data_IF_928896598396
#
_entry.id   IF_928896598396
#
_cell.length_a   1.000
_cell.length_b   1.000
_cell.length_c   1.000
_cell.angle_alpha   90.00
_cell.angle_beta   90.00
_cell.angle_gamma   90.00
#
_symmetry.space_group_name_H-M   'P 1'
#
loop_
_entity.id
_entity.type
_entity.pdbx_description
1 polymer ?
#
# COMPACT_ATOMS: atom_id res chain seq x y z
N UNK A 1 20.33 17.00 3.84
CA UNK A 1 19.23 16.43 3.03
C UNK A 1 19.73 15.98 1.59
N UNK A 2 19.97 15.01 1.17
CA UNK A 2 20.11 14.93 -0.29
C UNK A 2 19.50 15.90 -1.55
N UNK A 3 19.59 17.01 -2.27
CA UNK A 3 18.63 17.38 -3.19
C UNK A 3 17.74 17.11 -3.34
N UNK A 4 17.41 15.80 -3.98
CA UNK A 4 16.42 14.87 -4.59
C UNK A 4 15.29 15.31 -3.35
N UNK A 5 15.55 14.60 -2.06
CA UNK A 5 14.72 14.42 -1.49
C UNK A 5 14.14 16.08 -0.98
N UNK A 6 14.81 17.02 -0.63
CA UNK A 6 14.42 18.45 -0.15
C UNK A 6 13.30 18.88 -1.39
N UNK A 7 13.38 18.28 -3.09
CA UNK A 7 12.62 18.48 -4.35
C UNK A 7 11.19 17.65 -3.49
N UNK A 8 11.46 16.63 -3.86
CA UNK A 8 10.22 15.78 -3.28
C UNK A 8 9.58 16.30 -1.87
N UNK A 9 10.01 16.91 -1.27
CA UNK A 9 9.35 17.26 0.46
C UNK A 9 9.12 18.48 -0.38
N UNK A 10 9.14 20.11 -0.89
CA UNK A 10 8.91 20.79 -1.52
C UNK A 10 7.53 20.36 -2.13
N UNK A 11 7.71 19.53 -3.52
CA UNK A 11 6.52 19.64 -4.29
C UNK A 11 5.14 18.36 -3.55
N UNK A 12 5.98 17.88 -1.86
CA UNK A 12 4.57 17.06 -1.44
C UNK A 12 4.03 18.44 -0.58
N UNK A 13 4.48 19.68 -0.33
CA UNK A 13 3.90 20.76 0.61
C UNK A 13 3.19 21.25 -0.27
N UNK A 14 3.53 21.74 -1.71
CA UNK A 14 3.13 22.12 -2.55
C UNK A 14 1.80 21.55 -2.69
N UNK A 15 1.67 20.24 -3.21
CA UNK A 15 0.40 19.27 -3.69
C UNK A 15 -0.38 19.48 -2.39
N UNK A 16 0.06 19.10 -1.41
CA UNK A 16 -0.86 19.32 0.12
C UNK A 16 -1.83 20.67 -0.01
N UNK A 17 -1.12 21.94 -0.35
CA UNK A 17 -1.66 23.11 -0.31
C UNK A 17 -2.76 22.72 -1.46
N UNK A 18 -2.10 22.28 -2.59
CA UNK A 18 -2.79 22.37 -3.83
C UNK A 18 -4.41 21.66 -3.60
N UNK A 19 -4.09 20.49 -3.04
CA UNK A 19 -5.11 19.56 -2.74
C UNK A 19 -6.14 20.31 -1.72
N UNK A 20 -5.83 20.98 -1.07
CA UNK A 20 -6.98 21.78 0.22
C UNK A 20 -7.51 22.82 -0.57
N UNK A 21 -7.19 23.49 -1.51
CA UNK A 21 -7.94 24.39 -1.93
C UNK A 21 -8.69 24.18 -3.30
N UNK A 22 -8.12 22.88 -4.27
CA UNK A 22 -8.89 21.98 -5.08
C UNK A 22 -9.51 20.77 -4.25
N UNK A 23 -11.46 20.87 -5.05
CA UNK A 23 -11.80 19.40 -4.97
C UNK A 23 -13.30 19.67 -5.08
N UNK A 24 -14.19 18.68 -5.34
CA UNK A 24 -15.26 18.37 -5.77
C UNK A 24 -16.06 19.93 -5.55
N UNK A 25 -16.48 20.75 -4.46
CA UNK A 25 -16.96 21.70 -4.14
C UNK A 25 -16.39 22.80 -4.44
N UNK A 26 -17.00 23.58 -4.78
CA UNK A 26 -17.17 24.99 -4.99
C UNK A 26 -16.29 26.12 -3.86
N UNK A 27 -15.73 26.76 -3.27
CA UNK A 27 -15.44 28.04 -2.41
C UNK A 27 -16.53 28.88 -2.65
N UNK A 28 -16.25 29.26 -3.44
CA UNK A 28 -17.20 30.60 -4.20
C UNK A 28 -18.89 30.41 -4.02
N UNK A 29 -18.96 29.68 -3.80
CA UNK A 29 -20.76 29.24 -3.30
C UNK A 29 -21.37 28.64 -2.19
N UNK A 30 -20.07 28.73 -0.96
CA UNK A 30 -20.22 28.77 0.10
C UNK A 30 -19.75 29.17 1.16
N UNK A 31 -20.37 29.65 2.41
CA UNK A 31 -19.79 30.75 3.21
C UNK A 31 -18.49 30.74 3.77
N UNK A 32 -17.72 31.65 4.39
CA UNK A 32 -16.44 31.29 4.86
C UNK A 32 -16.25 30.38 6.01
N UNK A 33 -17.21 30.57 6.68
CA UNK A 33 -16.72 29.65 7.73
C UNK A 33 -17.37 28.09 7.01
N UNK A 34 -18.30 27.82 6.58
CA UNK A 34 -18.53 25.98 5.67
C UNK A 34 -17.17 25.78 4.93
N UNK A 35 -16.86 26.70 3.99
CA UNK A 35 -15.41 26.50 3.71
C UNK A 35 -13.87 25.87 4.66
N UNK A 36 -13.85 26.96 5.53
CA UNK A 36 -12.85 26.50 6.84
C UNK A 36 -13.27 25.10 7.25
N UNK A 37 -13.96 25.10 7.62
CA UNK A 37 -14.80 23.44 8.30
C UNK A 37 -14.56 22.66 7.39
N UNK A 38 -14.75 22.82 5.41
CA UNK A 38 -14.64 21.76 5.14
C UNK A 38 -13.13 21.22 4.55
N UNK A 39 -12.27 22.53 4.79
CA UNK A 39 -11.06 22.24 4.51
C UNK A 39 -9.89 21.57 5.83
N UNK A 40 -10.34 21.99 6.51
CA UNK A 40 -9.94 20.83 8.14
C UNK A 40 -10.67 20.08 8.53
N UNK A 41 -11.42 19.67 8.21
CA UNK A 41 -12.48 18.39 8.98
C UNK A 41 -12.82 17.53 7.71
N UNK A 42 -12.63 17.85 6.64
CA UNK A 42 -12.88 16.52 5.39
C UNK A 42 -11.34 16.81 4.61
N UNK A 43 -11.09 17.98 4.24
CA UNK A 43 -9.53 17.76 2.89
C UNK A 43 -8.27 17.09 3.57
N UNK A 44 -8.12 18.24 4.48
CA UNK A 44 -7.16 18.08 5.31
C UNK A 44 -7.10 16.57 5.60
N UNK A 45 -7.52 16.23 6.70
CA UNK A 45 -7.75 14.32 7.14
C UNK A 45 -7.38 13.61 5.47
N UNK A 46 -7.97 13.63 4.54
CA UNK A 46 -8.09 13.36 3.37
C UNK A 46 -6.38 13.54 2.69
N UNK A 47 -6.34 14.64 2.78
CA UNK A 47 -4.81 14.78 2.19
C UNK A 47 -3.55 13.96 2.73
N UNK A 48 -3.78 14.05 4.17
CA UNK A 48 -2.97 13.60 4.83
C UNK A 48 -3.01 11.47 4.81
N UNK A 49 -4.07 11.14 4.67
CA UNK A 49 -4.70 9.37 4.71
C UNK A 49 -3.94 9.39 3.13
N UNK A 50 -3.78 10.04 2.01
CA UNK A 50 -3.64 10.12 1.22
C UNK A 50 -1.85 10.01 1.02
N UNK A 51 -1.04 11.08 1.79
CA UNK A 51 0.50 10.69 1.82
C UNK A 51 0.39 9.40 2.89
N UNK A 52 -0.41 9.08 3.58
CA UNK A 52 -0.04 8.09 4.66
C UNK A 52 0.09 6.73 3.96
N UNK A 53 -1.33 6.99 3.37
CA UNK A 53 -1.59 5.27 2.54
C UNK A 53 -0.25 5.18 1.38
N UNK A 54 -0.23 6.06 0.74
CA UNK A 54 0.85 6.00 -0.12
C UNK A 54 2.57 5.88 0.17
N UNK A 55 2.97 6.52 1.09
CA UNK A 55 3.89 5.85 2.31
C UNK A 55 4.08 4.53 2.43
N UNK A 56 2.79 4.43 3.32
CA UNK A 56 2.86 2.61 3.69
C UNK A 56 2.94 1.86 2.39
N UNK A 57 2.09 1.91 1.44
CA UNK A 57 2.21 0.74 0.12
C UNK A 57 3.85 0.92 -0.39
N UNK A 58 4.43 2.31 -0.42
CA UNK A 58 5.61 2.31 -1.46
C UNK A 58 6.49 1.77 -0.35
N UNK A 59 6.77 1.86 0.39
CA UNK A 59 7.62 1.44 1.88
C UNK A 59 7.62 -0.38 1.84
N UNK A 60 6.39 -1.03 2.07
CA UNK A 60 5.98 -2.12 1.80
C UNK A 60 6.72 -2.70 0.64
N UNK A 61 6.32 -2.15 -0.01
CA UNK A 61 6.81 -2.68 -1.61
C UNK A 61 8.13 -2.67 -2.00
N UNK A 62 8.76 -1.99 -1.30
CA UNK A 62 10.34 -1.53 -1.44
C UNK A 62 10.85 -2.99 -0.63
N UNK A 63 10.18 -3.59 0.20
CA UNK A 63 10.81 -4.51 0.98
C UNK A 63 10.66 -5.84 0.56
N UNK A 64 9.03 -6.06 0.01
CA UNK A 64 8.36 -7.21 -0.09
C UNK A 64 9.06 -7.29 -1.95
N UNK A 65 9.77 -6.16 -3.36
CA UNK A 65 10.70 -6.15 -3.74
C UNK A 65 11.73 -7.41 -3.15
N UNK A 66 12.72 -6.67 -2.60
CA UNK A 66 13.63 -7.45 -2.08
C UNK A 66 14.02 -8.43 -1.58
N UNK A 67 12.96 -8.84 -0.64
CA UNK A 67 13.29 -10.26 0.50
C UNK A 67 12.22 -11.08 -1.06
N UNK A 68 11.57 -10.71 -1.76
CA UNK A 68 10.75 -11.75 -2.45
C UNK A 68 11.28 -12.16 -3.91
N UNK A 69 12.39 -11.10 -4.13
CA UNK A 69 13.71 -10.88 -5.01
C UNK A 69 12.74 -11.11 -6.26
N UNK A 70 11.75 -9.87 -6.27
CA UNK A 70 10.73 -10.25 -7.64
C UNK A 70 9.99 -8.91 -7.72
N UNK A 71 10.89 -7.96 -8.88
CA UNK A 71 9.84 -6.56 -9.00
C UNK A 71 8.69 -6.13 -8.96
N UNK A 72 8.00 -6.89 -9.15
CA UNK A 72 6.34 -7.02 -8.88
C UNK A 72 5.46 -7.34 -7.83
N UNK A 73 6.60 -7.83 -6.43
CA UNK A 73 6.20 -7.80 -5.08
C UNK A 73 5.44 -6.66 -4.36
N UNK A 74 3.96 -6.78 -3.46
CA UNK A 74 3.30 -6.17 -2.88
C UNK A 74 2.61 -7.18 -2.08
N UNK A 75 1.96 -6.36 -1.63
CA UNK A 75 1.01 -6.84 -0.70
C UNK A 75 -0.40 -7.76 -1.27
N UNK A 76 -0.30 -7.65 -2.40
CA UNK A 76 -1.39 -8.76 -2.89
C UNK A 76 -0.49 -10.08 -3.06
N UNK A 77 0.78 -9.92 -3.31
CA UNK A 77 1.28 -10.99 -3.93
C UNK A 77 1.48 -12.27 -2.67
N UNK A 78 1.16 -11.42 -1.58
CA UNK A 78 1.32 -12.66 -0.18
C UNK A 78 -0.42 -13.22 0.35
N UNK A 79 -1.16 -12.56 -0.47
CA UNK A 79 -2.64 -12.81 0.03
C UNK A 79 -3.43 -12.34 1.00
N UNK A 80 -2.20 -10.91 1.76
CA UNK A 80 -2.56 -10.56 2.54
C UNK A 80 -3.65 -9.42 2.35
N UNK A 81 -3.96 -9.05 1.12
CA UNK A 81 -4.81 -7.53 1.03
C UNK A 81 -6.38 -8.16 0.72
N UNK A 82 -6.25 -9.88 0.03
CA UNK A 82 -7.73 -10.44 -0.42
C UNK A 82 -8.03 -11.19 1.48
N UNK A 83 -7.03 -10.88 2.24
CA UNK A 83 -7.91 -11.38 3.63
C UNK A 83 -8.35 -10.08 3.91
N UNK A 84 -7.62 -8.91 4.40
CA UNK A 84 -8.17 -7.96 5.19
C UNK A 84 -9.68 -7.18 4.26
N UNK A 85 -9.77 -7.49 2.63
CA UNK A 85 -10.85 -7.22 2.24
C UNK A 85 -11.99 -8.66 2.39
N UNK A 86 -11.86 -9.87 2.96
CA UNK A 86 -12.47 -10.45 3.38
C UNK A 86 -12.90 -10.53 4.81
N UNK A 87 -11.82 -9.54 5.28
CA UNK A 87 -12.56 -9.40 6.69
C UNK A 87 -13.62 -8.19 6.89
N UNK A 88 -13.08 -6.94 5.74
CA UNK A 88 -14.41 -5.62 5.80
C UNK A 88 -15.75 -6.98 5.43
N UNK A 89 -15.48 -7.36 3.86
CA UNK A 89 -16.91 -8.08 3.56
C UNK A 89 -17.73 -8.57 4.92
N UNK A 90 -17.02 -9.99 5.47
CA UNK A 90 -17.56 -10.16 6.42
C UNK A 90 -18.97 -9.24 7.63
N UNK A 91 -17.79 -7.94 7.87
CA UNK A 91 -18.21 -6.73 8.72
C UNK A 91 -19.76 -6.56 8.10
N UNK A 92 -19.55 -6.17 7.21
CA UNK A 92 -20.70 -5.90 5.91
C UNK A 92 -22.31 -6.73 5.86
N UNK A 93 -22.01 -7.81 5.86
CA UNK A 93 -23.21 -8.88 5.88
C UNK A 93 -23.70 -9.77 7.09
N UNK A 94 -22.97 -9.33 7.76
CA UNK A 94 -22.95 -10.10 9.98
C UNK A 94 -23.46 -8.68 10.39
N UNK A 95 -23.54 -9.15 11.27
CA UNK A 95 -24.94 -7.95 12.71
C UNK A 95 -23.28 -7.37 13.30
N UNK A 96 -21.89 -8.40 13.27
CA UNK A 96 -21.08 -7.15 13.89
C UNK A 96 -21.08 -5.63 12.97
N UNK A 97 -20.63 -4.65 14.23
CA UNK A 97 -21.18 -3.23 13.70
C UNK A 97 -19.67 -2.97 12.90
N UNK A 98 -19.96 -1.91 12.00
CA UNK A 98 -19.13 -1.18 11.13
C UNK A 98 -18.01 -0.75 11.60
N UNK A 99 -18.00 -0.50 12.72
CA UNK A 99 -16.88 0.15 13.44
C UNK A 99 -15.30 -0.72 14.06
N UNK A 100 -16.06 -2.45 13.70
CA UNK A 100 -15.12 -3.47 13.87
C UNK A 100 -14.54 -3.53 12.62
N UNK A 101 -15.14 -3.13 11.44
CA UNK A 101 -14.55 -3.79 9.93
C UNK A 101 -12.97 -3.42 9.65
N UNK A 102 -12.42 -2.13 10.22
CA UNK A 102 -11.06 -2.41 10.57
C UNK A 102 -9.89 -3.21 10.98
N UNK A 103 -10.58 -3.33 12.37
CA UNK A 103 -10.14 -5.00 12.96
C UNK A 103 -9.87 -6.47 12.50
N UNK A 104 -11.18 -6.58 12.01
CA UNK A 104 -11.11 -7.26 10.96
C UNK A 104 -10.56 -7.98 10.08
N UNK A 105 -10.34 -6.92 9.16
CA UNK A 105 -9.72 -6.58 8.11
C UNK A 105 -7.83 -6.66 8.60
N UNK A 106 -7.51 -6.41 9.29
CA UNK A 106 -6.47 -6.28 9.62
C UNK A 106 -6.27 -7.69 10.34
N UNK A 107 -6.73 -8.28 11.33
CA UNK A 107 -6.36 -9.30 11.85
C UNK A 107 -6.72 -10.95 10.45
N UNK A 108 -7.73 -10.53 9.64
CA UNK A 108 -8.00 -11.61 8.66
C UNK A 108 -7.16 -11.49 7.54
N UNK A 109 -6.67 -10.16 7.78
CA UNK A 109 -5.14 -9.94 6.41
C UNK A 109 -4.01 -10.43 7.24
N UNK A 110 -3.78 -10.35 8.41
CA UNK A 110 -2.50 -10.75 9.13
C UNK A 110 -2.37 -12.25 9.05
N UNK A 111 -3.64 -12.88 9.42
CA UNK A 111 -3.76 -14.46 9.50
C UNK A 111 -3.54 -15.32 8.27
N UNK A 112 -3.96 -14.58 7.08
CA UNK A 112 -3.79 -14.30 5.52
C UNK A 112 -2.35 -14.86 5.62
N UNK A 113 -1.22 -13.66 5.91
CA UNK A 113 -0.03 -14.11 5.66
C UNK A 113 0.82 -14.72 7.06
N UNK A 114 0.35 -14.87 8.04
CA UNK A 114 0.58 -15.85 9.07
C UNK A 114 0.94 -17.16 8.20
N UNK A 115 -0.58 -17.66 7.64
CA UNK A 115 -0.72 -18.82 6.67
C UNK A 115 -0.03 -19.65 5.62
N UNK A 116 0.40 -18.42 5.23
CA UNK A 116 0.76 -18.16 3.90
C UNK A 116 2.87 -18.99 4.51
N UNK A 117 3.13 -17.91 5.70
CA UNK A 117 4.34 -17.99 6.29
C UNK A 117 4.72 -19.88 6.98
N UNK A 118 3.54 -20.26 7.17
CA UNK A 118 3.38 -21.56 8.16
C UNK A 118 3.25 -22.67 7.21
N UNK A 119 2.27 -22.63 5.79
CA UNK A 119 2.89 -23.10 4.72
C UNK A 119 3.89 -23.03 4.09
N UNK A 120 4.47 -21.90 3.48
CA UNK A 120 5.85 -21.69 2.82
C UNK A 120 6.85 -21.90 3.70
N UNK A 121 6.74 -22.45 4.90
CA UNK A 121 8.04 -23.08 5.91
C UNK A 121 7.63 -24.39 6.13
N UNK A 122 6.72 -25.10 5.72
CA UNK A 122 6.62 -26.53 5.70
C UNK A 122 7.09 -27.02 4.67
N UNK A 123 6.70 -26.39 3.35
CA UNK A 123 7.17 -26.59 2.33
C UNK A 123 9.14 -26.59 2.13
N UNK A 124 9.42 -25.03 2.37
CA UNK A 124 10.54 -25.21 2.53
C UNK A 124 10.99 -24.65 4.05
N UNK A 125 11.87 -24.88 4.91
CA UNK A 125 12.85 -24.00 6.04
C UNK A 125 13.78 -22.73 5.80
N UNK A 126 13.42 -22.40 4.83
CA UNK A 126 14.21 -20.82 4.18
C UNK A 126 13.69 -19.86 3.70
N UNK A 127 12.32 -20.11 3.86
CA UNK A 127 11.09 -19.30 3.35
C UNK A 127 11.53 -19.00 1.60
N UNK A 128 12.01 -19.37 0.67
CA UNK A 128 12.46 -19.04 -0.49
C UNK A 128 10.87 -18.39 -0.80
N UNK A 129 11.67 -17.33 -2.00
CA UNK A 129 10.69 -16.55 -2.37
C UNK A 129 9.74 -16.70 -3.32
N UNK A 130 10.52 -18.14 -4.17
CA UNK A 130 9.40 -18.86 -5.43
C UNK A 130 8.12 -19.60 -4.26
N UNK A 131 8.60 -20.36 -3.46
CA UNK A 131 7.43 -21.04 -2.60
C UNK A 131 6.60 -19.83 -1.44
N UNK A 132 7.03 -18.32 -1.61
CA UNK A 132 5.98 -17.65 -0.54
C UNK A 132 5.03 -17.01 -1.49
N UNK A 133 5.48 -16.68 -2.79
CA UNK A 133 4.76 -16.06 -3.95
C UNK A 133 3.87 -17.07 -4.30
N UNK A 134 3.95 -18.09 -4.59
CA UNK A 134 3.04 -19.19 -5.26
C UNK A 134 2.02 -19.77 -4.03
N UNK A 135 2.60 -19.86 -2.88
CA UNK A 135 1.66 -19.68 -1.53
C UNK A 135 0.86 -18.51 -1.34
N UNK A 136 1.40 -17.72 -1.67
CA UNK A 136 0.70 -16.51 -1.45
C UNK A 136 -0.87 -16.03 -2.21
N UNK A 137 -0.49 -16.58 -3.63
CA UNK A 137 -0.99 -16.18 -4.71
C UNK A 137 -2.33 -17.74 -4.73
N UNK A 138 -2.05 -18.84 -4.38
CA UNK A 138 -3.20 -19.58 -4.34
C UNK A 138 -3.73 -19.35 -3.23
N UNK A 139 -3.55 -19.05 -1.93
CA UNK A 139 -4.50 -18.82 -0.86
C UNK A 139 -4.98 -17.42 -1.12
N UNK A 140 -4.46 -16.41 -1.49
CA UNK A 140 -5.07 -15.19 -2.47
C UNK A 140 -6.30 -15.37 -3.49
N UNK A 141 -6.32 -16.42 -4.46
CA UNK A 141 -7.11 -17.18 -4.72
C UNK A 141 -8.34 -17.78 -4.42
N UNK A 142 -7.71 -18.81 -3.19
CA UNK A 142 -8.67 -19.17 -2.32
C UNK A 142 -9.45 -18.09 -1.74
N UNK A 143 -8.95 -16.81 -0.75
CA UNK A 143 -9.42 -15.95 -0.13
C UNK A 143 -10.86 -15.18 -1.25
N UNK A 144 -10.04 -15.05 -2.35
CA UNK A 144 -10.79 -14.04 -3.75
C UNK A 144 -12.71 -15.12 -3.77
N UNK A 145 -12.18 -16.75 -4.16
CA UNK A 145 -13.25 -17.77 -4.22
C UNK A 145 -14.25 -17.18 -2.87
N UNK A 146 -13.58 -17.13 -1.85
CA UNK A 146 -14.82 -17.33 -0.87
C UNK A 146 -15.84 -15.62 -1.10
N UNK A 147 -14.73 -14.73 -1.04
CA UNK A 147 -15.35 -13.39 -1.18
C UNK A 147 -16.12 -13.36 -2.23
N UNK A 148 -16.24 -14.35 -3.43
CA UNK A 148 -16.96 -14.30 -4.28
C UNK A 148 -18.69 -14.83 -3.84
N UNK A 149 -18.47 -16.06 -2.97
CA UNK A 149 -19.64 -16.68 -2.60
C UNK A 149 -20.48 -15.53 -1.50
N UNK A 150 -19.72 -14.65 -0.88
CA UNK A 150 -20.16 -13.90 0.36
C UNK A 150 -21.26 -12.74 -0.47
N UNK A 151 -20.46 -12.59 -1.82
CA UNK A 151 -21.47 -11.44 -2.59
C UNK A 151 -22.77 -11.99 -3.42
N UNK A 152 -22.63 -13.41 -3.79
CA UNK A 152 -23.60 -14.22 -4.37
C UNK A 152 -24.63 -14.41 -3.03
N UNK A 153 -24.25 -14.71 -2.00
CA UNK A 153 -24.97 -14.87 -1.02
C UNK A 153 -25.86 -13.33 -0.47
N UNK A 154 -25.15 -12.47 0.13
CA UNK A 154 -25.71 -10.97 -0.25
C UNK A 154 -25.77 -10.34 -1.57
N UNK A 155 -26.14 -10.12 -2.36
CA UNK A 155 -26.26 -9.27 -3.19
C UNK A 155 -26.99 -8.07 -2.69
N UNK A 156 -27.49 -7.83 -2.21
CA UNK A 156 -27.59 -6.25 -1.43
C UNK A 156 -26.87 -5.09 -0.96
N UNK A 157 -25.55 -6.31 -0.67
CA UNK A 157 -24.63 -5.99 0.06
C UNK A 157 -23.24 -5.53 -0.93
N UNK A 158 -22.95 -5.86 -2.08
CA UNK A 158 -22.51 -5.89 -3.13
C UNK A 158 -22.01 -4.30 -3.29
N UNK A 159 -22.63 -3.25 -3.32
CA UNK A 159 -21.96 -2.17 -3.59
C UNK A 159 -21.27 -1.95 -2.31
N UNK A 160 -21.54 -1.91 -1.20
CA UNK A 160 -20.77 -1.81 -0.08
C UNK A 160 -19.39 -2.76 0.18
N UNK A 161 -19.25 -4.11 -0.23
CA UNK A 161 -18.10 -4.81 -0.39
C UNK A 161 -17.32 -4.13 -2.06
N UNK A 162 -17.91 -3.67 -2.73
CA UNK A 162 -17.42 -3.26 -3.99
C UNK A 162 -16.81 -2.20 -3.65
N UNK A 163 -17.27 -0.81 -2.64
CA UNK A 163 -16.27 0.27 -2.20
C UNK A 163 -14.84 -0.36 -1.80
N UNK A 164 -14.67 -1.41 -1.20
CA UNK A 164 -13.70 -1.79 -0.09
C UNK A 164 -12.68 -2.42 -1.39
N UNK A 165 -13.22 -3.18 -2.32
CA UNK A 165 -12.30 -3.60 -3.35
C UNK A 165 -11.80 -2.54 -4.19
N UNK A 166 -12.86 -1.47 -4.64
CA UNK A 166 -12.08 -0.24 -5.14
C UNK A 166 -10.98 1.01 -4.42
N UNK A 167 -11.83 0.80 -3.11
CA UNK A 167 -10.30 1.76 -2.62
C UNK A 167 -10.80 3.11 -2.31
N UNK A 168 -11.23 4.13 -1.47
CA UNK A 168 -11.07 5.27 -1.01
C UNK A 168 -11.02 5.70 -0.25
N UNK A 169 -10.29 7.16 -0.02
CA UNK A 169 -9.95 8.08 1.07
C UNK A 169 -11.15 8.78 1.55
N UNK A 170 -12.72 8.78 0.81
CA UNK A 170 -13.46 9.39 1.48
C UNK A 170 -14.57 9.45 3.02
N UNK A 171 -13.98 8.52 3.37
CA UNK A 171 -13.60 8.36 4.84
C UNK A 171 -12.96 8.28 6.06
N UNK A 172 -11.55 9.65 5.64
CA UNK A 172 -10.27 9.73 6.37
C UNK A 172 -11.02 10.78 7.77
N UNK A 173 -10.51 10.64 8.57
CA UNK A 173 -10.30 11.55 9.85
C UNK A 173 -9.29 11.30 10.51
N UNK A 174 -9.29 12.16 11.59
CA UNK A 174 -7.43 12.52 11.99
C UNK A 174 -7.56 10.84 12.97
N UNK A 175 -8.07 10.33 13.59
CA UNK A 175 -8.13 9.70 14.48
C UNK A 175 -7.58 8.33 13.54
N UNK A 176 -8.11 7.91 12.32
CA UNK A 176 -7.19 7.35 11.08
C UNK A 176 -6.05 7.38 10.78
N UNK A 177 -5.96 8.66 10.15
CA UNK A 177 -4.66 9.44 9.82
C UNK A 177 -3.68 9.12 11.15
N UNK A 178 -3.96 9.34 12.52
CA UNK A 178 -2.87 9.13 13.82
C UNK A 178 -2.52 7.43 13.70
N UNK A 179 -3.79 6.73 13.64
CA UNK A 179 -3.36 5.09 13.68
C UNK A 179 -2.26 4.50 12.42
N UNK A 180 -3.06 5.44 10.98
CA UNK A 180 -1.84 5.16 10.25
C UNK A 180 -0.45 5.20 10.32
N UNK A 181 -0.18 6.90 10.86
CA UNK A 181 0.78 7.21 11.21
C UNK A 181 1.86 6.99 11.68
N UNK A 182 1.50 6.61 12.99
CA UNK A 182 2.15 5.94 14.42
C UNK A 182 2.71 4.57 13.91
N UNK A 183 1.85 3.67 13.01
CA UNK A 183 2.20 2.14 12.58
C UNK A 183 3.14 2.22 11.52
N UNK A 184 2.72 2.61 10.78
CA UNK A 184 3.91 3.05 9.25
C UNK A 184 5.29 3.89 10.09
N UNK A 185 5.08 4.84 10.99
CA UNK A 185 6.54 5.66 11.56
C UNK A 185 7.06 4.20 12.29
N UNK A 186 6.53 3.27 13.34
CA UNK A 186 6.88 2.45 14.00
C UNK A 186 7.63 1.33 12.76
N UNK A 187 6.81 1.05 11.36
CA UNK A 187 7.61 -0.08 10.69
C UNK A 187 8.60 0.75 10.07
N UNK A 188 8.55 1.92 10.18
CA UNK A 188 9.87 2.66 9.14
C UNK A 188 10.80 2.59 9.81
N UNK A 189 11.00 2.53 11.47
CA UNK A 189 12.02 2.94 12.26
C UNK A 189 12.68 1.43 12.00
N UNK A 190 11.79 0.42 12.16
CA UNK A 190 12.44 -0.76 12.05
C UNK A 190 13.54 -1.52 11.07
N UNK A 191 12.60 -1.10 9.84
CA UNK A 191 12.41 -1.33 8.50
C UNK A 191 14.11 -0.70 7.93
N UNK A 192 14.49 0.90 8.39
CA UNK A 192 15.63 1.39 8.37
C UNK A 192 16.72 1.21 9.10
N UNK A 193 16.87 0.42 10.59
CA UNK A 193 17.75 -0.19 11.13
C UNK A 193 18.12 -1.22 10.60
N UNK A 194 17.27 -2.29 10.52
CA UNK A 194 17.38 -3.31 9.36
C UNK A 194 17.64 -3.38 7.83
N UNK A 195 17.62 -1.76 7.91
CA UNK A 195 18.22 -1.67 6.00
C UNK A 195 19.70 -2.21 5.63
N UNK A 196 21.02 -2.47 6.55
CA UNK A 196 21.92 -2.67 6.21
C UNK A 196 21.40 -5.34 5.35
N UNK A 197 20.82 -5.31 6.80
CA UNK A 197 20.34 -6.90 6.41
C UNK A 197 19.41 -7.09 5.31
N UNK A 198 18.47 -6.05 5.15
CA UNK A 198 17.92 -5.87 3.55
C UNK A 198 18.87 -5.73 2.07
N UNK A 199 19.88 -5.19 2.26
CA UNK A 199 21.26 -5.22 1.42
C UNK A 199 22.04 -6.49 1.11
N UNK A 200 21.96 -7.05 2.38
CA UNK A 200 23.04 -8.21 2.14
C UNK A 200 21.56 -9.10 1.59
N UNK A 201 20.44 -9.66 1.55
CA UNK A 201 19.56 -10.20 0.81
C UNK A 201 19.67 -9.96 -0.29
N UNK A 202 19.71 -9.07 -0.81
CA UNK A 202 19.96 -8.86 -2.23
C UNK A 202 20.72 -10.04 -3.15
N UNK A 203 22.19 -10.09 -2.64
CA UNK A 203 23.18 -10.44 -2.51
C UNK A 203 23.01 -12.13 -2.56
N UNK A 204 21.29 -12.45 -2.38
CA UNK A 204 21.25 -13.98 -2.35
C UNK A 204 21.27 -14.62 -0.97
N UNK A 205 20.77 -15.88 -0.91
CA UNK A 205 20.26 -16.60 0.74
C UNK A 205 22.02 -17.18 1.11
N UNK A 206 22.38 -17.53 0.76
CA UNK A 206 24.09 -18.42 0.83
C UNK A 206 25.43 -17.01 0.73
N UNK A 207 24.92 -15.84 0.24
CA UNK A 207 25.51 -14.94 1.09
C UNK A 207 25.40 -14.51 1.88
N UNK A 208 23.72 -14.23 2.21
CA UNK A 208 23.62 -13.38 3.15
C UNK A 208 23.83 -14.00 4.88
N UNK A 209 23.81 -15.24 4.46
CA UNK A 209 23.91 -16.44 5.60
C UNK A 209 25.63 -16.56 5.72
N UNK A 210 26.30 -16.80 4.65
CA UNK A 210 27.95 -16.51 5.12
C UNK A 210 28.14 -15.36 5.72
N UNK A 211 27.22 -14.15 5.83
CA UNK A 211 27.98 -12.53 6.19
C UNK A 211 27.26 -12.42 7.62
N UNK A 212 26.52 -13.93 7.96
CA UNK A 212 26.04 -13.85 9.70
C UNK A 212 24.68 -13.54 9.58
N UNK A 213 24.10 -13.17 8.78
CA UNK A 213 22.45 -13.10 8.26
C UNK A 213 21.47 -14.62 8.83
N UNK A 214 21.05 -14.92 9.97
CA UNK A 214 19.83 -15.78 9.86
C UNK A 214 18.73 -15.64 8.92
N UNK A 215 18.75 -15.96 7.55
CA UNK A 215 17.86 -15.65 6.85
C UNK A 215 16.70 -16.51 7.08
N UNK A 216 16.27 -17.42 8.11
CA UNK A 216 14.69 -18.12 8.31
C UNK A 216 14.47 -17.26 9.74
N UNK A 217 15.16 -16.45 9.98
CA UNK A 217 14.37 -15.81 11.52
C UNK A 217 14.05 -14.60 11.02
N UNK A 218 15.12 -13.63 10.02
CA UNK A 218 14.90 -11.83 9.22
C UNK A 218 13.75 -11.98 8.23
N UNK A 219 13.60 -13.01 7.47
CA UNK A 219 12.68 -12.48 6.80
C UNK A 219 11.29 -12.64 6.82
N UNK A 220 10.93 -13.73 7.71
CA UNK A 220 9.20 -13.55 8.04
C UNK A 220 9.07 -12.58 9.45
N UNK A 221 9.77 -12.03 9.66
CA UNK A 221 10.11 -10.46 11.02
C UNK A 221 9.79 -9.74 9.84
N UNK A 222 11.17 -9.56 9.02
CA UNK A 222 10.85 -8.43 8.10
C UNK A 222 9.27 -7.96 7.26
N UNK A 223 9.33 -9.71 6.62
CA UNK A 223 7.77 -9.50 5.94
C UNK A 223 6.57 -8.74 6.40
N UNK A 224 6.62 -9.46 8.24
CA UNK A 224 5.36 -8.69 8.75
C UNK A 224 5.35 -7.62 9.29
N UNK A 225 6.45 -6.95 9.39
CA UNK A 225 7.09 -5.79 9.91
C UNK A 225 6.34 -5.01 8.27
N UNK A 226 6.68 -5.26 7.55
CA UNK A 226 6.53 -4.19 6.24
C UNK A 226 4.83 -4.62 5.94
N UNK A 227 4.35 -5.97 6.21
CA UNK A 227 2.91 -6.07 5.95
C UNK A 227 1.69 -4.91 7.08
N UNK A 228 2.43 -4.68 7.84
CA UNK A 228 1.20 -3.87 8.91
C UNK A 228 0.94 -2.38 8.56
N UNK A 229 1.78 -1.80 8.06
CA UNK A 229 1.33 -0.71 7.42
C UNK A 229 0.06 -0.66 6.29
N UNK A 230 0.55 -1.31 5.52
CA UNK A 230 -0.86 -1.68 4.46
C UNK A 230 -1.67 -2.31 4.96
N UNK A 231 -2.11 -3.42 5.36
CA UNK A 231 -2.85 -3.97 5.95
C UNK A 231 -3.94 -2.67 6.85
N UNK A 232 -2.98 -1.84 7.66
CA UNK A 232 -3.82 -1.01 8.27
C UNK A 232 -4.59 0.48 7.18
N UNK A 233 -3.75 0.44 6.10
CA UNK A 233 -4.38 1.38 5.16
C UNK A 233 -5.34 0.25 4.48
N UNK A 234 -5.53 -0.52 3.60
CA UNK A 234 -6.57 -1.63 3.38
C UNK A 234 -8.08 -1.26 4.31
N UNK A 235 -7.70 -1.83 5.71
CA UNK A 235 -8.34 -1.80 6.28
C UNK A 235 -9.16 -0.18 6.50
N UNK A 236 -8.77 1.13 6.77
CA UNK A 236 -9.39 1.67 6.21
C UNK A 236 -9.91 2.91 5.36
N UNK A 237 -9.34 2.17 3.83
CA UNK A 237 -9.59 2.47 3.03
C UNK A 237 -9.72 2.03 1.12
N UNK A 238 -10.17 0.73 2.17
CA UNK A 238 -9.58 -0.48 1.00
C UNK A 238 -8.65 -0.68 0.07
N UNK A 239 -9.06 -1.07 -0.98
CA UNK A 239 -7.80 -1.65 -1.83
C UNK A 239 -7.42 -0.68 -2.46
N UNK A 240 -6.07 -0.34 -2.56
CA UNK A 240 -5.72 0.69 -3.59
C UNK A 240 -4.06 -0.24 -4.26
N UNK A 241 -3.97 -0.61 -5.16
CA UNK A 241 -2.77 -1.63 -5.73
C UNK A 241 -2.14 -0.83 -6.41
N UNK A 242 -1.04 -1.18 -6.83
CA UNK A 242 0.02 -0.96 -7.40
C UNK A 242 1.06 -0.28 -7.25
N UNK A 243 1.13 0.60 -6.27
CA UNK A 243 1.52 2.21 -5.45
C UNK A 243 3.11 1.24 -4.95
N UNK A 244 2.98 0.02 -4.58
CA UNK A 244 3.62 -0.65 -4.08
C UNK A 244 4.90 -1.28 -5.01
N UNK A 245 4.01 -1.56 -6.45
CA UNK A 245 4.83 -2.47 -7.21
C UNK A 245 5.96 -1.12 -7.72
N UNK A 246 4.68 0.33 -8.21
CA UNK A 246 6.05 1.24 -9.11
C UNK A 246 6.52 1.83 -8.44
N UNK A 247 5.88 2.59 -7.40
CA UNK A 247 6.96 3.42 -6.77
C UNK A 247 8.63 3.06 -6.52
N UNK A 248 8.88 1.64 -5.97
CA UNK A 248 10.25 1.67 -5.55
C UNK A 248 10.62 1.56 -7.17
N UNK A 249 10.05 0.79 -7.94
CA UNK A 249 10.69 0.47 -9.29
C UNK A 249 11.27 2.06 -10.31
N UNK A 250 10.17 2.98 -10.34
CA UNK A 250 10.20 4.38 -10.87
C UNK A 250 11.98 4.79 -10.22
N UNK A 251 12.54 4.88 -8.86
CA UNK A 251 13.56 5.42 -8.09
C UNK A 251 14.71 4.22 -8.19
N UNK A 252 14.27 3.02 -8.52
CA UNK A 252 15.57 2.03 -9.01
C UNK A 252 15.49 2.41 -10.45
N UNK A 253 14.89 2.72 -11.09
CA UNK A 253 15.19 2.96 -12.51
C UNK A 253 15.93 4.22 -13.03
N UNK A 254 15.35 5.41 -12.46
CA UNK A 254 16.20 6.60 -12.60
C UNK A 254 18.05 6.14 -12.14
N UNK A 255 18.17 5.16 -10.89
CA UNK A 255 18.92 5.09 -10.00
C UNK A 255 19.19 4.21 -8.96
N UNK A 256 19.79 3.32 -10.01
CA UNK A 256 20.15 2.05 -8.22
C UNK A 256 20.44 2.61 -7.38
N UNK A 257 20.48 2.08 -5.92
CA UNK A 257 20.92 2.40 -4.84
C UNK A 257 20.65 1.34 -3.64
N UNK A 258 21.45 1.85 -2.46
CA UNK A 258 20.84 0.68 -1.08
C UNK A 258 19.33 1.14 -0.82
N UNK A 259 19.50 0.28 0.04
CA UNK A 259 17.64 0.28 0.55
C UNK A 259 17.32 1.26 1.78
N UNK A 260 18.14 1.66 2.80
CA UNK A 260 18.00 2.87 3.36
C UNK A 260 17.55 4.33 2.47
N UNK A 261 18.45 4.61 1.64
CA UNK A 261 17.91 5.98 0.71
C UNK A 261 16.78 5.36 -0.13
N UNK A 262 16.52 4.80 -0.93
CA UNK A 262 15.14 3.66 -1.40
C UNK A 262 14.31 3.51 -0.57
N UNK A 263 13.97 3.40 1.01
CA UNK A 263 13.00 3.25 2.07
C UNK A 263 12.14 4.85 1.95
N UNK A 264 13.43 6.08 2.13
CA UNK A 264 13.26 7.13 2.35
C UNK A 264 12.60 8.00 1.29
N UNK A 265 13.37 7.74 -0.12
CA UNK A 265 12.46 7.95 -1.49
C UNK A 265 10.98 7.43 -1.70
N UNK A 266 10.82 5.98 -1.37
CA UNK A 266 9.89 5.19 -1.64
C UNK A 266 8.82 6.23 -0.99
N UNK A 267 8.75 6.47 0.23
CA UNK A 267 7.83 7.01 1.35
C UNK A 267 7.58 8.30 0.71
N UNK A 268 8.17 8.99 0.57
CA UNK A 268 7.89 10.71 0.01
C UNK A 268 7.42 10.73 -1.66
N UNK A 269 7.89 9.53 -2.41
CA UNK A 269 7.57 9.85 -3.38
C UNK A 269 5.76 9.07 -3.89
N UNK A 270 6.02 7.86 -3.00
CA UNK A 270 4.53 6.98 -2.57
C UNK A 270 3.26 7.74 -2.15
N UNK A 271 3.49 8.95 -1.16
CA UNK A 271 3.07 9.61 -0.44
C UNK A 271 2.47 10.90 -1.67
N UNK A 272 3.28 11.29 -2.23
CA UNK A 272 2.98 12.84 -3.35
C UNK A 272 2.08 11.88 -4.55
N UNK A 273 2.40 10.51 -4.95
CA UNK A 273 1.73 10.30 -5.98
C UNK A 273 0.29 9.81 -5.61
N UNK A 274 0.37 9.57 -4.32
CA UNK A 274 -1.47 8.63 -4.22
C UNK A 274 -2.01 10.49 -3.85
N UNK A 275 -1.80 11.53 -3.29
CA UNK A 275 -2.10 12.34 -3.04
C UNK A 275 -2.51 13.37 -4.25
N UNK A 276 -1.62 13.51 -5.63
CA UNK A 276 -1.86 14.02 -6.50
C UNK A 276 -3.03 12.94 -7.30
N UNK A 277 -2.78 11.86 -7.14
CA UNK A 277 -3.95 11.02 -7.94
C UNK A 277 -5.26 11.13 -6.95
N UNK A 278 -5.39 11.34 -6.17
CA UNK A 278 -6.56 11.25 -5.37
C UNK A 278 -7.55 12.74 -5.59
N UNK A 279 -6.61 13.83 -5.85
CA UNK A 279 -6.52 15.11 -5.86
C UNK A 279 -7.68 15.01 -7.13
N UNK A 280 -6.65 14.27 -8.20
CA UNK A 280 -7.26 14.47 -9.93
C UNK A 280 -8.70 13.67 -9.61
N UNK A 281 -8.48 12.45 -8.96
CA UNK A 281 -9.98 11.82 -8.76
C UNK A 281 -11.07 12.14 -8.21
N UNK A 282 -10.97 13.38 -7.58
CA UNK A 282 -11.81 14.23 -6.92
C UNK A 282 -12.34 15.27 -7.41
N UNK A 283 -11.90 15.80 -9.10
CA UNK A 283 -11.85 17.51 -9.43
C UNK A 283 -12.42 16.39 -11.18
N UNK A 284 -11.88 15.48 -11.55
CA UNK A 284 -12.00 15.30 -13.12
C UNK A 284 -13.49 15.29 -13.52
N UNK A 285 -14.21 14.99 -12.47
CA UNK A 285 -15.96 14.13 -12.89
C UNK A 285 -16.34 14.96 -11.96
N UNK A 286 -15.92 16.26 -11.26
CA UNK A 286 -17.30 16.76 -10.17
C UNK A 286 -18.17 16.73 -10.62
N UNK A 287 -19.49 16.64 -9.54
CA UNK A 287 -19.06 16.63 -8.49
C UNK A 287 -18.94 14.83 -7.88
N UNK A 288 -19.15 14.16 -8.93
CA UNK A 288 -18.68 12.51 -9.03
C UNK A 288 -16.79 12.44 -8.44
N UNK A 289 -16.64 11.54 -7.37
CA UNK A 289 -15.81 11.36 -7.39
C UNK A 289 -15.20 9.86 -7.36
N UNK A 290 -13.90 10.16 -8.44
CA UNK A 290 -13.62 8.62 -8.70
C UNK A 290 -13.05 7.89 -7.81
N UNK A 291 -13.21 6.41 -7.52
CA UNK A 291 -12.39 5.76 -5.78
C UNK A 291 -10.64 6.25 -6.66
N UNK A 292 -9.85 6.54 -5.34
CA UNK A 292 -8.67 6.70 -5.86
C UNK A 292 -7.91 5.09 -5.91
N UNK A 293 -8.35 4.03 -5.61
CA UNK A 293 -7.60 3.03 -6.14
C UNK A 293 -7.87 2.83 -7.59
N UNK A 294 -9.18 3.00 -8.15
CA UNK A 294 -9.19 3.48 -9.77
C UNK A 294 -8.53 4.17 -10.74
N UNK A 295 -8.34 5.04 -10.02
CA UNK A 295 -7.20 6.42 -10.33
C UNK A 295 -5.95 6.10 -10.34
N UNK A 296 -5.37 5.29 -9.46
CA UNK A 296 -4.14 4.34 -9.30
C UNK A 296 -3.78 3.72 -10.18
N UNK A 297 -5.14 2.28 -10.17
CA UNK A 297 -4.41 1.90 -11.39
C UNK A 297 -4.82 2.33 -12.74
N UNK A 298 -5.39 3.08 -13.37
CA UNK A 298 -5.81 4.13 -14.53
C UNK A 298 -4.13 4.98 -14.82
N UNK A 299 -3.92 4.83 -14.11
CA UNK A 299 -2.38 5.69 -14.07
C UNK A 299 -1.36 4.97 -13.83
N UNK A 300 -1.16 4.13 -13.01
CA UNK A 300 -0.05 3.06 -13.19
C UNK A 300 0.40 1.96 -13.79
N UNK A 301 -0.85 1.39 -14.36
CA UNK A 301 -1.04 0.27 -15.14
C UNK A 301 0.02 0.61 -16.34
N UNK A 302 0.03 1.78 -17.22
CA UNK A 302 0.48 2.71 -18.39
C UNK A 302 2.00 2.80 -17.86
N UNK A 303 1.92 3.33 -16.80
CA UNK A 303 3.47 3.71 -16.43
C UNK A 303 4.41 2.86 -16.09
N UNK A 304 3.97 1.63 -15.65
CA UNK A 304 4.73 0.27 -15.51
C UNK A 304 4.94 -0.55 -16.45
N UNK A 305 4.12 -0.52 -18.20
CA UNK A 305 4.11 -0.44 -19.23
C UNK A 305 5.02 -0.20 -19.99
N UNK A 306 5.16 1.34 -19.43
CA UNK A 306 5.99 2.10 -20.11
C UNK A 306 7.82 1.83 -19.84
N UNK A 307 7.86 1.65 -18.48
CA UNK A 307 9.20 1.42 -17.50
C UNK A 307 9.38 -0.14 -17.99
N UNK A 308 8.35 -1.17 -17.92
CA UNK A 308 9.20 -2.86 -18.28
C UNK A 308 9.35 -2.35 -20.23
N UNK A 309 8.78 -1.73 -20.67
CA UNK A 309 9.43 -1.22 -22.11
C UNK A 309 10.77 -0.80 -22.58
N UNK A 310 10.87 0.16 -22.03
CA UNK A 310 12.19 0.61 -21.71
C UNK A 310 13.32 0.01 -21.30
N UNK A 311 12.57 -0.80 -19.57
CA UNK A 311 13.85 -1.70 -19.43
C UNK A 311 14.15 -2.46 -20.44
N UNK A 312 13.64 -3.23 -21.52
CA UNK A 312 13.53 -4.39 -22.37
C UNK A 312 14.87 -3.86 -23.38
N UNK A 313 14.23 -2.30 -23.95
CA UNK A 313 15.31 -2.12 -25.05
C UNK A 313 16.41 -1.57 -24.09
N UNK A 314 16.81 -0.88 -22.82
CA UNK A 314 18.05 -0.39 -22.92
C UNK A 314 18.96 -1.72 -22.47
N UNK A 315 18.90 -2.48 -21.81
CA UNK A 315 19.62 -3.95 -21.45
C UNK A 315 18.82 -5.14 -22.46
N UNK A 316 19.13 -5.20 -23.59
CA UNK A 316 18.86 -6.41 -24.31
C UNK A 316 19.50 -7.80 -23.84
N UNK A 317 18.72 -8.42 -23.17
CA UNK A 317 19.99 -10.20 -22.74
C UNK A 317 20.22 -10.32 -23.81
#
# INVERSE_FOLDING_TARGET
MNKTNSVLVILLIISVIMSLFIGSVNFREISNMQAFSIMLDVRLPRALMAILVGAALAMSGAVFQIILKNPMADSFTLGMANGAVLGAAITVVTIIPAVFAPVLSIILGLLSLLLVLVIARKLDLTYRPETLIITGILLGAMLSGVLYIIILLFPEDTANIARYMFGSLGGADFTKVSVLLILTAVSFIILERYGHVLDLLKLGDIRAHALGVNVSVIRPALLITAAVPPLVAISYTGIIALVGIIIPQIILYIKPMAFRPLLKRSILLGGLYVLIIDTLGRTLIAPLQIPTGVMVMLSAVPLFIFLLYKRILVNPR
#
